data_IF_732826921757
#
_entry.id   IF_732826921757
#
_cell.length_a   1.000
_cell.length_b   1.000
_cell.length_c   1.000
_cell.angle_alpha   90.00
_cell.angle_beta   90.00
_cell.angle_gamma   90.00
#
_symmetry.space_group_name_H-M   'P 1'
#
loop_
_entity.id
_entity.type
_entity.pdbx_description
1 polymer ?
#
# COMPACT_ATOMS: atom_id res chain seq x y z
N UNK A 1 65.86 -72.91 13.93
CA UNK A 1 64.59 -73.44 14.23
C UNK A 1 64.04 -71.98 14.30
N UNK A 2 62.83 -71.33 13.71
CA UNK A 2 61.84 -70.19 13.83
C UNK A 2 61.45 -69.80 12.94
N UNK A 3 59.79 -70.01 12.47
CA UNK A 3 59.15 -70.03 11.74
C UNK A 3 58.68 -68.47 11.17
N UNK A 4 58.99 -67.84 9.80
CA UNK A 4 58.49 -66.56 10.01
C UNK A 4 57.27 -66.56 9.40
N UNK A 5 56.37 -65.57 10.06
CA UNK A 5 54.91 -65.66 9.46
C UNK A 5 54.73 -64.25 8.59
N UNK A 6 54.60 -64.44 7.19
CA UNK A 6 54.31 -63.31 6.02
C UNK A 6 52.79 -62.68 6.28
N UNK A 7 52.99 -61.56 6.50
CA UNK A 7 51.43 -61.03 6.70
C UNK A 7 51.34 -60.60 4.95
N UNK A 8 49.99 -61.07 4.37
CA UNK A 8 49.67 -60.77 3.27
C UNK A 8 49.34 -59.09 3.50
N UNK A 9 48.68 -58.78 1.92
CA UNK A 9 48.13 -57.44 2.17
C UNK A 9 46.74 -57.49 2.42
N UNK A 10 46.78 -56.18 3.32
CA UNK A 10 44.99 -55.79 3.60
C UNK A 10 44.53 -55.11 2.17
N UNK A 11 44.18 -55.55 1.62
CA UNK A 11 43.33 -54.44 0.83
C UNK A 11 41.78 -54.00 1.41
N UNK A 12 42.40 -52.54 1.60
CA UNK A 12 41.38 -51.66 2.23
C UNK A 12 40.62 -51.53 0.76
N UNK A 13 39.26 -52.13 0.70
CA UNK A 13 38.04 -51.82 0.01
C UNK A 13 37.70 -50.49 0.25
N UNK A 14 38.09 -49.49 -0.98
CA UNK A 14 37.60 -48.67 -0.73
C UNK A 14 36.27 -48.28 -1.79
N UNK A 15 35.14 -48.12 -0.11
CA UNK A 15 34.22 -48.03 -0.29
C UNK A 15 33.51 -46.70 -1.23
N UNK A 16 33.06 -46.93 -2.39
CA UNK A 16 32.62 -45.46 -3.60
C UNK A 16 31.81 -44.45 -2.89
N UNK A 17 32.36 -43.70 -2.56
CA UNK A 17 31.37 -42.54 -1.91
C UNK A 17 30.20 -42.50 -2.96
N UNK A 18 28.72 -42.82 -2.57
CA UNK A 18 27.91 -41.89 -3.02
C UNK A 18 27.78 -40.59 -3.59
N UNK A 19 28.15 -40.09 -5.04
CA UNK A 19 28.03 -38.54 -5.02
C UNK A 19 27.03 -37.89 -4.09
N UNK A 20 27.58 -36.94 -3.68
CA UNK A 20 27.38 -36.07 -2.61
C UNK A 20 26.64 -35.23 -4.23
N UNK A 21 25.15 -35.39 -3.66
CA UNK A 21 23.89 -34.56 -4.39
C UNK A 21 24.31 -33.21 -4.05
N UNK A 22 24.46 -32.29 -5.17
CA UNK A 22 24.74 -30.87 -5.29
C UNK A 22 23.43 -30.51 -4.52
N UNK A 23 23.51 -30.31 -3.04
CA UNK A 23 22.41 -29.70 -2.44
C UNK A 23 21.77 -28.39 -3.14
N UNK A 24 22.88 -27.49 -3.65
CA UNK A 24 22.76 -26.36 -4.01
C UNK A 24 21.60 -26.16 -5.40
N UNK A 25 21.20 -26.85 -6.02
CA UNK A 25 20.31 -26.67 -6.53
C UNK A 25 18.85 -27.61 -5.89
N UNK A 26 18.35 -26.62 -5.76
CA UNK A 26 16.91 -27.63 -5.07
C UNK A 26 16.16 -27.17 -6.06
N UNK A 27 15.37 -27.86 -7.26
CA UNK A 27 15.23 -27.69 -8.38
C UNK A 27 13.30 -27.44 -7.34
N UNK A 28 12.93 -26.52 -7.10
CA UNK A 28 11.65 -26.34 -6.87
C UNK A 28 10.52 -26.29 -7.93
N UNK A 29 9.80 -27.37 -7.45
CA UNK A 29 8.61 -27.23 -8.40
C UNK A 29 8.18 -25.73 -8.70
N UNK A 30 7.63 -25.29 -10.41
CA UNK A 30 7.13 -24.15 -10.18
C UNK A 30 5.63 -23.94 -10.23
N UNK A 31 5.18 -25.07 -9.49
CA UNK A 31 3.76 -24.67 -8.69
C UNK A 31 4.17 -24.76 -7.02
N UNK A 32 5.51 -24.83 -6.78
CA UNK A 32 5.71 -24.12 -5.36
C UNK A 32 6.51 -22.65 -5.56
N UNK A 33 7.03 -22.79 -6.69
CA UNK A 33 7.12 -20.83 -6.86
C UNK A 33 6.20 -20.31 -7.04
N UNK A 34 5.04 -20.53 -7.14
CA UNK A 34 3.54 -19.76 -7.90
C UNK A 34 3.46 -20.04 -6.31
N UNK A 35 2.74 -20.74 -5.66
CA UNK A 35 2.39 -20.81 -4.22
C UNK A 35 3.07 -20.25 -3.70
N UNK A 36 4.63 -19.66 -3.77
CA UNK A 36 4.86 -18.53 -2.73
C UNK A 36 4.68 -17.27 -3.30
N UNK A 37 4.46 -16.72 -4.25
CA UNK A 37 3.77 -15.60 -4.44
C UNK A 37 3.33 -15.13 -3.53
N UNK A 38 3.29 -13.42 -3.47
CA UNK A 38 2.51 -12.68 -1.96
C UNK A 38 1.29 -12.42 -2.73
N UNK A 39 0.86 -12.43 -3.97
CA UNK A 39 -0.30 -12.29 -4.54
C UNK A 39 -1.12 -12.99 -4.85
N UNK A 40 -1.19 -14.60 -4.68
CA UNK A 40 -2.15 -15.30 -4.55
C UNK A 40 -2.89 -15.75 -3.63
N UNK A 41 -2.29 -15.44 -2.63
CA UNK A 41 -3.43 -15.42 -1.26
C UNK A 41 -4.70 -14.36 -1.62
N UNK A 42 -3.96 -13.26 -1.83
CA UNK A 42 -4.68 -12.14 -2.63
C UNK A 42 -5.85 -12.06 -3.17
N UNK A 43 -5.22 -12.57 -4.73
CA UNK A 43 -6.08 -13.39 -5.81
C UNK A 43 -7.15 -14.49 -5.57
N UNK A 44 -6.82 -15.31 -4.58
CA UNK A 44 -7.97 -16.12 -4.36
C UNK A 44 -9.31 -15.58 -3.63
N UNK A 45 -8.79 -14.76 -2.25
CA UNK A 45 -9.43 -13.83 -2.05
C UNK A 45 -10.25 -12.93 -2.34
N UNK A 46 -9.79 -12.38 -3.71
CA UNK A 46 -10.79 -11.31 -4.91
C UNK A 46 -11.36 -12.46 -5.32
N UNK A 47 -11.44 -13.00 -6.04
CA UNK A 47 -12.08 -14.09 -6.85
C UNK A 47 -13.55 -14.71 -6.07
N UNK A 48 -12.88 -15.31 -4.35
CA UNK A 48 -13.94 -15.80 -3.70
C UNK A 48 -15.15 -14.40 -2.98
N UNK A 49 -14.49 -13.16 -3.11
CA UNK A 49 -15.39 -12.07 -2.93
C UNK A 49 -16.00 -11.76 -3.91
N UNK A 50 -15.55 -11.34 -5.16
CA UNK A 50 -16.04 -11.41 -6.54
C UNK A 50 -17.58 -12.18 -6.84
N UNK A 51 -17.39 -13.71 -6.42
CA UNK A 51 -18.68 -14.45 -6.52
C UNK A 51 -19.25 -14.73 -5.49
N UNK A 52 -19.01 -14.26 -4.64
CA UNK A 52 -19.73 -14.15 -3.46
C UNK A 52 -20.91 -13.34 -3.45
N UNK A 53 -20.18 -11.94 -4.12
CA UNK A 53 -21.40 -10.83 -4.60
C UNK A 53 -22.07 -10.72 -5.48
N UNK A 54 -21.19 -11.86 -6.57
CA UNK A 54 -21.98 -12.44 -7.97
C UNK A 54 -23.06 -12.75 -7.63
N UNK A 55 -23.20 -14.06 -6.37
CA UNK A 55 -24.55 -14.32 -6.47
C UNK A 55 -25.72 -14.45 -5.48
N UNK A 56 -25.08 -13.22 -4.71
CA UNK A 56 -25.83 -12.44 -4.02
C UNK A 56 -26.41 -11.31 -3.98
N UNK A 57 -25.98 -10.14 -5.10
CA UNK A 57 -26.14 -9.11 -4.80
C UNK A 57 -26.67 -8.61 -6.15
N UNK A 58 -28.00 -8.27 -6.45
CA UNK A 58 -28.29 -8.33 -7.89
C UNK A 58 -28.48 -6.79 -8.66
N UNK A 59 -27.16 -7.00 -9.59
CA UNK A 59 -27.01 -6.09 -10.38
C UNK A 59 -25.82 -5.70 -10.14
N UNK A 60 -24.68 -6.56 -9.48
CA UNK A 60 -23.26 -6.46 -9.14
C UNK A 60 -22.36 -6.42 -9.91
N UNK A 61 -22.67 -7.25 -11.19
CA UNK A 61 -22.30 -7.62 -12.63
C UNK A 61 -22.47 -6.40 -13.91
N UNK A 62 -23.74 -5.53 -13.39
CA UNK A 62 -23.72 -4.41 -14.48
C UNK A 62 -22.52 -3.73 -14.69
N UNK A 63 -22.08 -3.09 -15.87
CA UNK A 63 -20.69 -2.59 -16.21
C UNK A 63 -20.71 -1.08 -15.39
N UNK A 64 -21.77 -0.76 -15.00
CA UNK A 64 -21.65 0.66 -14.14
C UNK A 64 -21.40 0.12 -12.76
N UNK A 65 -22.16 -0.90 -11.95
CA UNK A 65 -21.66 -1.22 -10.84
C UNK A 65 -20.23 -1.84 -11.02
N UNK A 66 -19.70 -2.53 -12.02
CA UNK A 66 -18.41 -2.75 -11.61
C UNK A 66 -17.19 -1.54 -11.76
N UNK A 67 -18.15 -0.62 -12.62
CA UNK A 67 -16.92 0.75 -12.46
C UNK A 67 -16.96 1.59 -10.99
N UNK A 68 -17.97 1.78 -10.31
CA UNK A 68 -18.64 1.91 -9.09
C UNK A 68 -17.36 1.24 -8.07
N UNK A 69 -17.40 0.05 -8.21
CA UNK A 69 -16.03 -0.80 -7.53
C UNK A 69 -14.85 -0.53 -7.78
N UNK A 70 -14.68 -0.13 -9.11
CA UNK A 70 -13.34 -0.24 -9.34
C UNK A 70 -12.94 1.42 -8.68
N UNK A 71 -13.46 2.42 -8.86
CA UNK A 71 -13.96 3.78 -8.10
C UNK A 71 -13.67 3.43 -7.14
N UNK A 72 -14.25 2.87 -5.91
CA UNK A 72 -14.45 2.54 -4.79
C UNK A 72 -12.85 1.62 -4.52
N UNK A 73 -12.04 0.94 -5.38
CA UNK A 73 -11.48 -0.14 -5.15
C UNK A 73 -9.85 1.38 -5.43
N UNK A 74 -9.64 2.56 -6.09
CA UNK A 74 -8.87 3.37 -6.83
C UNK A 74 -8.62 3.87 -5.59
N UNK A 75 -9.74 4.70 -4.73
CA UNK A 75 -9.54 5.71 -4.21
C UNK A 75 -9.22 4.93 -2.36
N UNK A 76 -9.08 3.96 -2.38
CA UNK A 76 -8.06 3.04 -1.55
C UNK A 76 -6.47 3.27 -2.13
N UNK A 77 -6.70 1.88 -3.22
CA UNK A 77 -5.41 1.39 -3.77
C UNK A 77 -4.36 2.65 -4.24
N UNK A 78 -4.88 3.88 -4.39
CA UNK A 78 -4.00 5.00 -4.85
C UNK A 78 -2.92 5.04 -3.11
N UNK A 79 -3.56 4.78 -2.11
CA UNK A 79 -2.80 5.14 -0.75
C UNK A 79 -2.34 3.92 -0.96
N UNK A 80 -3.13 2.55 -0.94
CA UNK A 80 -2.84 1.16 -0.37
C UNK A 80 -1.52 1.03 -0.77
N UNK A 81 -0.90 1.29 -2.10
CA UNK A 81 0.65 1.01 -2.94
C UNK A 81 1.95 1.34 -2.14
N UNK A 82 1.69 2.92 -2.06
CA UNK A 82 2.63 3.32 -1.47
C UNK A 82 2.64 2.82 0.32
N UNK A 83 1.47 2.67 0.51
CA UNK A 83 1.97 2.26 2.31
C UNK A 83 2.46 0.59 2.48
N UNK A 84 1.87 -0.01 1.02
CA UNK A 84 2.87 -1.53 1.06
C UNK A 84 3.88 -1.44 0.70
N UNK A 85 4.68 -0.47 0.11
CA UNK A 85 6.13 0.09 0.04
C UNK A 85 6.62 0.08 1.35
N UNK A 86 5.82 1.10 2.12
CA UNK A 86 6.47 1.60 3.31
C UNK A 86 6.54 0.04 4.46
N UNK A 87 5.55 -0.21 4.21
CA UNK A 87 5.17 -1.70 5.20
C UNK A 87 6.18 -2.97 4.76
N UNK A 88 6.43 -3.21 3.56
CA UNK A 88 7.74 -3.68 2.89
C UNK A 88 8.93 -3.63 3.41
N UNK A 89 9.17 -2.19 3.68
CA UNK A 89 10.58 -1.23 4.18
C UNK A 89 10.22 -1.79 5.37
N UNK A 90 9.60 -2.27 6.34
CA UNK A 90 9.54 -2.60 8.01
C UNK A 90 8.80 -1.77 8.70
N UNK A 91 8.32 -0.38 8.07
CA UNK A 91 7.79 0.72 8.37
C UNK A 91 5.99 1.12 8.29
N UNK A 92 5.73 1.81 9.01
CA UNK A 92 4.12 1.96 9.12
C UNK A 92 4.01 3.85 9.06
N UNK A 93 3.02 3.80 9.10
CA UNK A 93 2.45 5.94 8.56
C UNK A 93 0.92 5.91 9.04
N UNK A 94 0.56 5.85 10.44
CA UNK A 94 -0.23 6.95 11.07
C UNK A 94 -1.19 8.16 10.09
N UNK A 95 -0.07 8.88 9.58
CA UNK A 95 -0.55 9.85 9.50
C UNK A 95 -1.14 10.13 8.00
N UNK A 96 -1.12 8.93 7.58
CA UNK A 96 -1.12 8.80 6.08
C UNK A 96 -2.58 9.12 5.69
N UNK A 97 -3.13 8.93 6.54
CA UNK A 97 -5.06 9.43 6.22
C UNK A 97 -5.18 10.63 6.27
N UNK A 98 -4.60 11.37 7.89
CA UNK A 98 -4.84 12.77 7.83
C UNK A 98 -4.22 13.74 6.91
N UNK A 99 -3.12 13.13 6.15
CA UNK A 99 -2.23 13.91 5.71
C UNK A 99 -3.07 13.76 4.35
N UNK A 100 -4.20 13.09 3.41
CA UNK A 100 -4.77 13.52 2.40
C UNK A 100 -5.64 14.26 2.72
N UNK A 101 -6.10 14.56 3.91
CA UNK A 101 -6.86 16.37 3.73
C UNK A 101 -6.04 17.26 4.45
N UNK A 102 -5.21 17.37 4.68
CA UNK A 102 -3.90 18.13 5.01
C UNK A 102 -3.65 18.50 3.25
N UNK A 103 -2.90 18.11 2.72
CA UNK A 103 -2.82 18.17 0.89
C UNK A 103 -4.06 18.67 0.73
N UNK A 104 -5.46 18.38 0.76
CA UNK A 104 -6.45 19.17 -0.05
C UNK A 104 -6.69 20.28 0.77
N UNK A 105 -6.75 20.85 1.80
CA UNK A 105 -6.74 21.91 2.40
C UNK A 105 -5.97 22.57 2.32
N UNK A 106 -4.61 22.69 2.36
CA UNK A 106 -3.29 23.10 2.09
C UNK A 106 -3.95 23.80 0.01
N UNK A 107 -3.67 22.67 -0.60
CA UNK A 107 -4.22 23.36 -2.05
C UNK A 107 -5.52 24.37 -2.03
N UNK A 108 -6.60 23.89 -1.48
CA UNK A 108 -7.59 24.98 -1.19
C UNK A 108 -7.42 26.14 -0.45
N UNK A 109 -6.61 26.17 0.52
CA UNK A 109 -6.45 27.52 0.76
C UNK A 109 -5.48 28.25 0.30
N UNK A 110 -4.72 27.87 -0.04
CA UNK A 110 -3.67 28.68 -1.14
C UNK A 110 -4.39 29.21 -2.31
N UNK A 111 -5.16 28.23 -3.07
CA UNK A 111 -5.57 29.04 -4.09
C UNK A 111 -6.85 29.77 -3.94
N UNK A 112 -7.19 30.07 -2.85
CA UNK A 112 -8.37 31.17 -2.37
C UNK A 112 -7.85 32.08 -1.82
N UNK A 113 -6.93 31.61 -0.85
CA UNK A 113 -6.63 33.05 0.19
C UNK A 113 -5.57 34.02 -0.58
N UNK A 114 -4.41 32.82 -1.50
CA UNK A 114 -2.98 33.58 -1.86
C UNK A 114 -3.01 33.87 -2.84
N UNK A 115 -3.53 33.06 -4.01
CA UNK A 115 -3.48 33.29 -5.30
C UNK A 115 -5.07 32.63 -5.93
N UNK A 116 -5.00 33.75 -6.83
CA UNK A 116 -6.44 33.15 -7.60
C UNK A 116 -5.85 31.88 -8.73
N UNK A 117 -5.13 31.21 -8.36
CA UNK A 117 -4.10 29.80 -9.58
C UNK A 117 -4.57 28.75 -8.53
N UNK A 118 -5.41 27.77 -9.07
CA UNK A 118 -5.56 26.59 -8.17
C UNK A 118 -4.36 25.59 -8.33
N UNK A 119 -3.54 25.73 -10.10
CA UNK A 119 -1.76 24.89 -9.79
C UNK A 119 -1.09 25.01 -8.76
N UNK A 120 -1.08 26.61 -8.62
CA UNK A 120 0.07 26.96 -7.38
C UNK A 120 -0.45 26.30 -6.08
N UNK A 121 -1.44 25.94 -5.77
CA UNK A 121 -2.14 25.44 -4.37
C UNK A 121 -2.20 23.56 -4.66
N UNK A 122 -1.63 23.22 -5.92
CA UNK A 122 -1.58 22.26 -6.43
C UNK A 122 -0.10 21.78 -6.01
N UNK A 123 0.72 22.76 -6.34
CA UNK A 123 2.00 22.80 -6.25
C UNK A 123 2.79 22.65 -5.01
N UNK A 124 2.14 24.06 -4.36
CA UNK A 124 2.23 24.28 -2.45
C UNK A 124 2.32 22.92 -2.16
N UNK A 125 0.68 22.37 -2.10
CA UNK A 125 0.66 20.97 -1.32
C UNK A 125 1.12 19.83 -1.65
N UNK A 126 1.94 19.84 -3.17
CA UNK A 126 2.37 18.76 -3.11
C UNK A 126 4.42 18.88 -2.39
N UNK A 127 4.74 20.20 -2.34
CA UNK A 127 5.81 20.16 -1.78
C UNK A 127 6.10 20.17 -0.41
N UNK A 128 4.44 20.56 0.34
CA UNK A 128 4.13 20.12 1.61
C UNK A 128 4.14 19.18 2.13
N UNK A 129 3.20 18.62 1.92
CA UNK A 129 2.93 16.78 1.73
C UNK A 129 4.43 16.01 1.64
N UNK A 130 5.36 16.33 0.44
CA UNK A 130 6.71 15.29 0.32
C UNK A 130 7.77 16.36 1.66
N UNK A 131 7.69 17.35 2.13
CA UNK A 131 8.42 18.00 3.01
C UNK A 131 7.99 16.99 4.67
N UNK A 132 6.69 16.73 4.83
CA UNK A 132 5.78 15.93 6.13
C UNK A 132 6.49 14.83 5.76
N UNK A 133 5.89 13.75 5.00
CA UNK A 133 6.86 12.68 4.63
C UNK A 133 7.94 12.42 4.80
N UNK A 134 8.99 13.52 4.22
CA UNK A 134 10.50 13.80 4.52
C UNK A 134 10.65 13.86 6.11
N UNK A 135 10.13 14.71 7.05
CA UNK A 135 10.19 14.64 7.96
C UNK A 135 9.93 13.25 9.21
N UNK A 136 8.49 12.76 9.08
CA UNK A 136 8.63 11.19 9.30
C UNK A 136 9.92 10.73 9.17
N UNK A 137 10.44 10.48 7.95
CA UNK A 137 11.51 9.72 7.34
C UNK A 137 12.59 10.06 8.43
N UNK A 138 13.05 11.51 7.92
CA UNK A 138 13.94 11.63 9.03
C UNK A 138 13.85 11.76 10.45
N UNK A 139 12.74 11.74 11.19
CA UNK A 139 12.42 11.71 12.54
C UNK A 139 12.85 10.50 12.67
N UNK A 140 12.42 9.41 12.01
CA UNK A 140 12.85 7.75 12.52
C UNK A 140 14.19 7.43 12.37
N UNK A 141 14.62 8.06 11.20
CA UNK A 141 16.44 7.49 11.21
C UNK A 141 17.13 7.84 12.17
N UNK A 142 16.81 9.61 12.66
CA UNK A 142 17.62 10.19 13.18
C UNK A 142 17.46 10.06 14.94
N UNK A 143 16.21 9.18 15.38
CA UNK A 143 15.77 8.95 16.58
C UNK A 143 15.34 8.37 17.40
N UNK A 144 15.90 6.70 16.67
CA UNK A 144 15.62 5.38 16.13
C UNK A 144 14.47 5.04 17.57
N UNK A 145 13.50 6.41 17.54
CA UNK A 145 11.98 5.67 17.61
C UNK A 145 11.01 4.51 17.17
N UNK A 146 10.03 3.92 17.46
CA UNK A 146 9.07 3.14 16.75
C UNK A 146 8.57 3.92 15.48
N UNK A 147 8.11 3.57 14.70
CA UNK A 147 7.56 4.66 13.29
C UNK A 147 6.31 5.05 13.91
N UNK A 148 5.21 3.60 14.79
CA UNK A 148 3.72 4.11 15.39
C UNK A 148 4.27 5.33 16.15
N UNK A 149 5.10 5.35 16.54
CA UNK A 149 5.20 7.19 17.65
C UNK A 149 5.19 8.08 17.13
N UNK A 150 6.20 8.16 15.78
CA UNK A 150 6.54 9.42 15.26
C UNK A 150 5.14 9.53 14.33
N UNK A 151 4.75 8.56 13.76
CA UNK A 151 3.69 8.86 12.88
C UNK A 151 2.33 9.03 13.22
N UNK A 152 2.10 8.64 14.47
CA UNK A 152 0.85 9.01 15.82
C UNK A 152 1.05 10.62 15.98
N UNK A 153 2.46 10.69 16.19
CA UNK A 153 2.82 12.69 16.76
C UNK A 153 2.36 13.19 15.68
N UNK A 154 3.18 13.09 14.51
CA UNK A 154 2.46 13.81 13.28
C UNK A 154 1.10 13.57 12.79
N UNK A 155 0.27 12.27 12.63
CA UNK A 155 -1.24 12.06 12.95
C UNK A 155 -1.99 13.56 13.70
N UNK A 156 -1.64 13.00 15.08
CA UNK A 156 -2.15 14.78 16.09
C UNK A 156 -2.20 15.84 15.56
N UNK A 157 -0.97 16.36 15.56
CA UNK A 157 -0.25 17.35 14.96
C UNK A 157 -0.79 17.56 13.71
N UNK A 158 -1.54 17.08 12.59
CA UNK A 158 -2.09 17.53 11.50
C UNK A 158 -3.91 17.56 11.69
N UNK A 159 -4.32 16.86 12.54
CA UNK A 159 -5.27 16.70 13.16
C UNK A 159 -6.22 18.28 13.95
N UNK A 160 -4.93 18.35 14.87
CA UNK A 160 -4.95 19.78 15.22
C UNK A 160 -4.70 21.15 14.50
N UNK A 161 -3.64 20.70 13.07
CA UNK A 161 -3.49 21.99 12.19
C UNK A 161 -4.56 21.79 11.08
N UNK A 162 -4.68 21.24 10.46
CA UNK A 162 -6.24 21.05 9.85
C UNK A 162 -7.31 21.47 10.21
N UNK A 163 -7.74 21.61 11.74
CA UNK A 163 -9.11 21.92 12.13
C UNK A 163 -8.71 23.87 12.32
N UNK A 164 -7.18 23.61 13.43
CA UNK A 164 -7.01 25.27 13.78
C UNK A 164 -7.01 26.01 12.35
N UNK A 165 -6.31 25.62 11.69
CA UNK A 165 -5.96 26.27 9.92
C UNK A 165 -7.47 26.64 9.88
N UNK A 166 -8.21 25.49 9.52
CA UNK A 166 -9.35 26.06 8.36
C UNK A 166 -10.49 26.49 9.16
N UNK A 167 -10.63 26.79 10.56
CA UNK A 167 -11.45 27.57 11.64
C UNK A 167 -10.76 29.28 11.45
N UNK A 168 -9.32 29.35 11.43
CA UNK A 168 -8.78 30.77 11.48
C UNK A 168 -9.00 31.11 10.20
N UNK A 169 -9.00 30.49 8.95
CA UNK A 169 -8.61 31.15 8.00
C UNK A 169 -10.47 31.26 7.04
N UNK A 170 -10.87 30.15 7.14
CA UNK A 170 -12.17 30.13 6.29
C UNK A 170 -13.70 30.43 7.64
N UNK A 171 -13.79 30.69 9.09
CA UNK A 171 -14.53 30.56 9.88
C UNK A 171 -14.87 29.38 10.24
N UNK A 172 -14.87 28.32 9.26
CA UNK A 172 -15.58 27.15 9.55
C UNK A 172 -14.99 25.57 9.65
N UNK A 173 -15.29 24.77 9.91
CA UNK A 173 -15.03 23.42 9.88
C UNK A 173 -14.02 22.57 8.23
N UNK A 174 -14.88 23.70 7.52
CA UNK A 174 -14.86 23.12 5.52
C UNK A 174 -14.04 24.60 5.02
N UNK A 175 -13.54 24.32 3.95
CA UNK A 175 -12.46 25.29 2.97
C UNK A 175 -13.75 25.90 2.35
N UNK A 176 -13.65 27.36 2.13
CA UNK A 176 -14.58 27.58 0.86
C UNK A 176 -14.54 26.60 -0.38
N UNK A 177 -15.55 26.93 -1.13
CA UNK A 177 -15.31 26.30 -2.86
C UNK A 177 -14.49 27.06 -3.71
N UNK A 178 -13.43 26.07 -4.22
CA UNK A 178 -12.67 26.80 -5.26
C UNK A 178 -13.03 26.49 -6.78
N UNK A 179 -13.91 26.25 -7.05
CA UNK A 179 -14.95 25.92 -8.19
C UNK A 179 -14.81 27.55 -9.37
N UNK A 180 -14.60 28.57 -9.13
CA UNK A 180 -14.71 29.96 -10.04
C UNK A 180 -12.96 30.04 -9.90
N UNK A 181 -12.29 28.99 -9.29
CA UNK A 181 -10.80 29.80 -9.28
C UNK A 181 -10.09 29.91 -11.07
N UNK A 182 -9.25 30.07 -11.07
CA UNK A 182 -8.17 30.01 -12.39
C UNK A 182 -7.40 28.85 -12.14
N UNK A 183 -7.75 27.64 -13.18
CA UNK A 183 -7.27 26.66 -13.43
C UNK A 183 -7.72 25.73 -12.78
N UNK A 184 -9.19 25.73 -12.08
CA UNK A 184 -9.91 24.42 -11.80
C UNK A 184 -10.51 23.74 -12.57
N UNK A 185 -10.94 23.83 -13.61
CA UNK A 185 -11.62 22.74 -14.75
C UNK A 185 -10.24 22.03 -15.54
N UNK A 186 -8.67 22.68 -15.50
CA UNK A 186 -7.73 21.89 -15.93
C UNK A 186 -7.37 20.68 -14.61
N UNK A 187 -7.56 21.39 -13.76
CA UNK A 187 -6.92 20.39 -12.51
C UNK A 187 -7.75 19.17 -12.36
N UNK A 188 -9.24 19.85 -12.86
CA UNK A 188 -10.74 18.51 -12.36
C UNK A 188 -10.39 17.80 -13.33
N UNK A 189 -10.03 18.36 -14.58
CA UNK A 189 -10.02 16.87 -15.63
C UNK A 189 -8.49 16.15 -15.53
N UNK A 190 -7.79 17.10 -14.93
CA UNK A 190 -6.07 15.67 -13.86
C UNK A 190 -6.85 14.65 -13.24
N UNK A 191 -7.29 15.06 -11.67
CA UNK A 191 -7.81 14.62 -10.76
C UNK A 191 -9.03 14.33 -10.27
N UNK A 192 -9.61 14.48 -11.42
CA UNK A 192 -11.20 14.17 -10.61
C UNK A 192 -12.41 14.13 -11.94
N UNK A 193 -11.55 14.11 -13.09
CA UNK A 193 -12.88 13.62 -14.50
C UNK A 193 -13.13 12.57 -14.36
N UNK A 194 -13.91 12.33 -15.34
CA UNK A 194 -15.07 11.05 -15.68
C UNK A 194 -14.67 10.75 -17.23
N UNK A 195 -14.55 9.56 -17.78
CA UNK A 195 -14.15 9.28 -19.13
C UNK A 195 -15.85 8.24 -19.44
N UNK A 196 -16.56 8.89 -20.13
CA UNK A 196 -17.52 7.75 -20.62
C UNK A 196 -17.19 6.44 -21.42
N UNK A 197 -17.23 5.27 -21.65
CA UNK A 197 -17.13 4.17 -22.73
C UNK A 197 -18.15 3.48 -22.74
N UNK A 198 -18.63 3.32 -23.54
CA UNK A 198 -19.78 2.75 -23.88
C UNK A 198 -21.14 2.85 -23.14
N UNK A 199 -21.19 4.18 -22.72
CA UNK A 199 -22.09 4.63 -21.69
C UNK A 199 -22.05 4.29 -19.85
N UNK A 200 -20.46 3.80 -20.08
CA UNK A 200 -20.61 3.87 -18.56
C UNK A 200 -19.20 4.38 -17.98
N UNK A 201 -19.25 5.35 -16.92
CA UNK A 201 -18.69 6.41 -16.83
C UNK A 201 -17.32 5.83 -15.77
N UNK A 202 -16.50 6.09 -16.14
CA UNK A 202 -15.20 5.67 -15.57
C UNK A 202 -14.53 6.56 -14.81
N UNK A 203 -13.92 6.98 -13.48
CA UNK A 203 -13.07 8.02 -12.69
C UNK A 203 -11.64 7.80 -13.04
N UNK A 204 -10.85 8.97 -13.64
CA UNK A 204 -9.25 9.30 -13.68
C UNK A 204 -8.80 8.68 -12.69
N UNK A 205 -8.90 8.25 -11.59
CA UNK A 205 -8.70 8.05 -10.38
C UNK A 205 -8.33 6.20 -10.26
N UNK A 206 -8.85 5.93 -11.14
CA UNK A 206 -8.64 4.69 -11.74
C UNK A 206 -7.32 4.45 -12.25
N UNK A 207 -6.83 5.54 -13.63
CA UNK A 207 -5.85 5.91 -14.20
C UNK A 207 -4.55 6.04 -13.03
N UNK A 208 -4.99 6.85 -12.08
CA UNK A 208 -3.62 7.23 -10.76
C UNK A 208 -3.29 6.00 -10.09
N UNK A 209 -4.23 4.56 -10.09
CA UNK A 209 -4.18 3.91 -9.04
C UNK A 209 -3.36 2.89 -9.90
N UNK A 210 -3.66 2.89 -11.37
CA UNK A 210 -3.14 1.81 -12.23
C UNK A 210 -1.66 2.34 -12.67
N UNK A 211 -1.50 3.87 -12.75
CA UNK A 211 0.30 3.63 -12.75
C UNK A 211 0.96 3.63 -11.48
N UNK A 212 0.26 3.85 -10.31
CA UNK A 212 0.78 3.76 -9.09
C UNK A 212 1.38 2.22 -8.56
N UNK A 213 0.54 1.27 -8.80
CA UNK A 213 0.64 0.49 -8.72
C UNK A 213 1.92 -0.60 -10.02
N UNK A 214 1.12 0.07 -11.29
CA UNK A 214 2.96 0.07 -12.18
C UNK A 214 3.98 0.65 -12.09
N UNK A 215 3.97 1.78 -11.62
CA UNK A 215 5.35 2.40 -10.52
C UNK A 215 5.94 1.78 -9.48
N UNK A 216 5.11 1.29 -8.32
CA UNK A 216 5.47 0.54 -7.40
C UNK A 216 6.11 -1.29 -7.62
N UNK A 217 5.05 -1.23 -8.69
CA UNK A 217 5.42 -2.69 -8.97
C UNK A 217 7.51 -2.34 -9.87
N UNK A 218 6.98 -1.52 -10.80
CA UNK A 218 8.84 -1.52 -11.25
C UNK A 218 9.32 -1.15 -10.15
N UNK A 219 9.19 -0.84 -9.49
CA UNK A 219 10.71 -0.30 -8.47
C UNK A 219 10.78 -1.00 -7.81
N UNK A 220 9.93 -1.90 -6.99
CA UNK A 220 10.14 -3.25 -6.38
C UNK A 220 10.89 -4.25 -6.99
N UNK A 221 10.24 -4.73 -8.57
CA UNK A 221 10.79 -5.44 -8.98
C UNK A 221 11.81 -5.62 -9.97
N UNK A 222 12.19 -4.23 -10.44
CA UNK A 222 13.27 -3.87 -11.77
C UNK A 222 13.91 -2.72 -11.35
N UNK A 223 14.53 -2.28 -10.03
CA UNK A 223 15.10 -1.19 -9.98
C UNK A 223 15.86 -1.33 -8.28
N UNK A 224 17.05 -1.37 -8.17
CA UNK A 224 18.25 -1.28 -7.03
C UNK A 224 17.32 -0.79 -5.69
N UNK A 225 16.45 0.19 -5.56
CA UNK A 225 15.64 0.58 -4.79
C UNK A 225 14.82 -0.71 -4.01
N UNK A 226 14.11 -0.93 -4.90
CA UNK A 226 13.54 -2.35 -4.32
C UNK A 226 13.95 -3.64 -3.48
N UNK A 227 15.02 -3.59 -4.03
CA UNK A 227 15.89 -4.75 -3.39
C UNK A 227 16.54 -4.30 -2.04
N UNK A 228 16.90 -2.52 -1.86
CA UNK A 228 17.00 -1.82 -0.81
C UNK A 228 15.72 -2.07 0.12
N UNK A 229 14.48 -2.21 -0.28
CA UNK A 229 13.25 -1.88 0.39
C UNK A 229 12.94 -3.25 1.25
N UNK A 230 13.20 -4.79 0.34
CA UNK A 230 13.32 -5.60 0.87
C UNK A 230 14.27 -6.05 1.88
N UNK A 231 15.50 -5.40 1.53
CA UNK A 231 16.78 -5.48 2.74
C UNK A 231 16.39 -5.14 3.92
N UNK A 232 15.73 -3.58 3.99
CA UNK A 232 16.03 -3.12 5.19
C UNK A 232 14.49 -3.04 5.73
N UNK A 233 13.57 -3.65 5.23
CA UNK A 233 12.35 -4.26 5.47
C UNK A 233 12.75 -6.20 6.23
N UNK A 234 13.74 -6.84 5.41
CA UNK A 234 14.10 -7.69 6.48
C UNK A 234 14.76 -8.03 7.54
N UNK A 235 15.98 -7.31 7.47
CA UNK A 235 17.21 -7.36 8.69
C UNK A 235 17.48 -5.48 8.34
N UNK A 236 17.40 -4.61 9.10
CA UNK A 236 17.89 -3.77 8.81
C UNK A 236 19.32 -3.29 9.09
N UNK A 237 19.70 -3.86 10.24
CA UNK A 237 21.55 -3.85 10.70
C UNK A 237 22.01 -4.85 9.61
N UNK A 238 21.48 -6.28 9.33
CA UNK A 238 22.29 -6.86 7.79
C UNK A 238 22.36 -5.94 6.69
N UNK A 239 21.30 -5.37 6.58
CA UNK A 239 21.13 -4.44 5.17
C UNK A 239 22.04 -2.87 5.15
N UNK A 240 22.94 -2.74 6.03
CA UNK A 240 23.75 -1.67 6.68
C UNK A 240 24.46 -2.34 6.62
N UNK A 241 24.81 -3.37 7.16
CA UNK A 241 26.50 -3.94 7.11
C UNK A 241 27.01 -4.10 4.97
N UNK A 242 25.78 -4.35 4.78
CA UNK A 242 26.27 -4.85 3.45
C UNK A 242 25.99 -3.23 2.61
N UNK A 243 26.16 -2.18 2.89
CA UNK A 243 26.34 -0.82 2.16
C UNK A 243 24.86 -0.22 1.94
N UNK A 244 23.72 -1.03 2.21
CA UNK A 244 22.62 -0.52 2.06
C UNK A 244 22.32 0.99 2.49
N UNK A 245 21.24 1.96 1.89
CA UNK A 245 21.31 3.03 2.34
C UNK A 245 19.70 3.45 2.94
N UNK A 246 20.54 2.64 4.14
CA UNK A 246 18.98 2.57 5.20
C UNK A 246 17.95 4.06 5.36
N UNK A 247 18.45 5.53 6.18
CA UNK A 247 17.77 6.37 6.00
C UNK A 247 17.45 7.28 4.86
N UNK A 248 18.04 6.82 3.63
CA UNK A 248 17.51 7.32 2.69
C UNK A 248 16.14 6.45 2.19
N UNK A 249 16.34 4.93 1.87
CA UNK A 249 15.09 4.40 1.90
C UNK A 249 14.05 4.57 2.60
N UNK A 250 14.18 4.51 3.82
CA UNK A 250 13.27 4.71 5.08
C UNK A 250 12.50 6.10 4.59
N UNK A 251 13.00 7.33 4.65
CA UNK A 251 13.12 8.48 3.70
C UNK A 251 12.30 8.56 2.31
N UNK A 252 12.70 8.23 1.44
CA UNK A 252 11.57 8.02 0.12
C UNK A 252 10.52 7.42 0.48
N UNK A 253 10.27 6.25 0.97
CA UNK A 253 9.47 5.68 1.55
C UNK A 253 8.15 6.40 1.71
N UNK A 254 8.86 7.03 3.30
CA UNK A 254 7.82 8.30 3.88
C UNK A 254 7.15 9.36 2.61
N UNK A 255 8.12 9.76 2.22
CA UNK A 255 8.32 10.41 0.52
C UNK A 255 6.98 9.94 -0.46
N UNK A 256 7.15 8.21 -0.71
CA UNK A 256 6.37 7.82 -1.67
C UNK A 256 4.84 7.34 -0.96
N UNK A 257 4.73 7.38 0.17
CA UNK A 257 3.32 7.56 0.78
C UNK A 257 2.44 9.10 1.13
N UNK A 258 3.70 10.28 1.07
CA UNK A 258 3.18 11.26 0.89
C UNK A 258 2.53 11.98 -0.39
N UNK A 259 3.53 11.43 -1.37
CA UNK A 259 2.83 11.65 -2.42
C UNK A 259 1.50 11.29 -3.30
N UNK A 260 1.45 9.69 -2.62
CA UNK A 260 -0.06 9.36 -3.01
C UNK A 260 -1.03 9.94 -1.88
N UNK A 261 -0.71 10.25 -1.27
CA UNK A 261 -1.64 10.91 0.04
C UNK A 261 -1.67 12.96 -1.32
N UNK A 262 -1.08 13.32 -1.40
CA UNK A 262 -1.06 14.62 -2.41
C UNK A 262 -2.41 14.06 -3.65
N UNK A 263 -1.82 13.26 -4.30
CA UNK A 263 -2.87 12.68 -5.00
C UNK A 263 -3.78 12.16 -5.17
N UNK A 264 -4.36 11.52 -3.63
CA UNK A 264 -5.88 11.33 -3.28
C UNK A 264 -6.65 12.60 -2.60
N UNK A 265 -5.55 13.59 -1.66
CA UNK A 265 -5.30 14.94 -1.63
C UNK A 265 -6.82 15.68 -2.79
N UNK A 266 -5.69 15.63 -3.59
CA UNK A 266 -5.94 16.84 -5.14
C UNK A 266 -7.50 15.68 -5.91
N UNK A 267 -7.53 14.55 -5.71
CA UNK A 267 -8.99 13.89 -6.06
C UNK A 267 -9.99 14.12 -4.74
N UNK A 268 -9.80 14.36 -4.11
CA UNK A 268 -10.50 14.71 -2.50
C UNK A 268 -11.63 16.30 -3.04
N UNK A 269 -10.41 17.45 -2.84
CA UNK A 269 -10.52 18.60 -3.18
C UNK A 269 -10.90 18.50 -4.14
N UNK A 270 -10.73 18.02 -6.27
CA UNK A 270 -11.40 18.67 -7.30
C UNK A 270 -12.84 17.52 -7.31
N UNK A 271 -12.88 16.60 -6.81
CA UNK A 271 -14.66 15.76 -6.60
C UNK A 271 -15.61 16.87 -5.96
N UNK A 272 -15.33 17.26 -4.78
CA UNK A 272 -16.20 18.07 -4.01
C UNK A 272 -16.05 19.71 -3.62
N UNK A 273 -15.16 20.12 -4.54
CA UNK A 273 -14.95 21.95 -4.70
C UNK A 273 -14.24 22.40 -3.57
N UNK A 274 -14.45 21.64 -2.22
CA UNK A 274 -14.45 21.81 -0.70
C UNK A 274 -13.68 20.89 0.12
N UNK A 275 -13.51 20.76 1.32
CA UNK A 275 -12.79 19.98 1.99
C UNK A 275 -12.89 19.95 3.56
N UNK A 276 -13.79 19.06 4.48
CA UNK A 276 -13.66 19.36 5.36
C UNK A 276 -12.52 18.80 6.34
N UNK A 277 -11.82 19.70 7.31
CA UNK A 277 -10.93 19.39 8.08
C UNK A 277 -10.57 17.99 8.76
N UNK A 278 -11.67 17.42 8.91
CA UNK A 278 -11.49 15.86 10.03
C UNK A 278 -11.66 14.31 8.74
N UNK A 279 -12.17 14.87 7.82
CA UNK A 279 -12.09 13.96 6.48
C UNK A 279 -11.18 12.81 6.34
N UNK A 280 -10.40 12.89 6.42
CA UNK A 280 -9.39 11.74 6.16
C UNK A 280 -8.82 10.42 7.88
N UNK A 281 -9.49 11.18 8.56
CA UNK A 281 -9.39 10.29 10.25
C UNK A 281 -9.84 9.09 9.92
N UNK A 282 -9.03 8.31 10.18
CA UNK A 282 -9.01 6.53 10.05
C UNK A 282 -9.15 5.79 8.92
N UNK A 283 -8.67 6.60 7.99
CA UNK A 283 -8.54 5.91 6.40
C UNK A 283 -6.98 5.28 6.41
N UNK A 284 -6.05 5.95 7.66
CA UNK A 284 -4.92 5.44 7.98
C UNK A 284 -4.87 3.61 8.12
N UNK A 285 -5.45 3.30 8.59
CA UNK A 285 -5.90 1.78 8.82
C UNK A 285 -6.36 1.13 7.82
N UNK A 286 -7.86 1.72 7.00
CA UNK A 286 -7.82 0.87 5.60
C UNK A 286 -6.74 0.98 4.89
N UNK A 287 -5.70 1.45 4.65
CA UNK A 287 -4.60 1.86 3.71
C UNK A 287 -3.93 0.28 3.98
N UNK A 288 -3.73 0.45 5.17
CA UNK A 288 -2.21 -0.80 6.01
C UNK A 288 -3.70 -1.87 5.84
N UNK A 289 -4.86 -1.81 5.84
CA UNK A 289 -5.30 -3.42 5.83
C UNK A 289 -5.67 -3.72 4.75
N UNK A 290 -5.95 -2.86 3.69
CA UNK A 290 -5.38 -3.24 2.32
C UNK A 290 -3.90 -3.50 1.42
N UNK A 291 -3.25 -3.38 1.87
CA UNK A 291 -1.76 -3.68 1.47
C UNK A 291 -1.95 -5.19 2.61
N UNK A 292 -2.49 -5.45 3.85
CA UNK A 292 -1.86 -6.99 4.77
C UNK A 292 -2.99 -7.76 3.99
N UNK A 293 -4.14 -7.40 3.66
CA UNK A 293 -5.07 -8.49 2.61
C UNK A 293 -4.20 -8.56 1.32
N UNK A 294 -3.68 -7.97 0.79
CA UNK A 294 -2.97 -7.65 -0.57
C UNK A 294 -1.37 -8.65 -0.44
N UNK A 295 -1.31 -8.86 1.04
CA UNK A 295 -0.14 -10.50 1.26
C UNK A 295 0.88 -9.46 1.69
N UNK A 296 0.99 -8.44 1.94
CA UNK A 296 2.23 -7.38 3.29
C UNK A 296 2.34 -7.92 4.17
N UNK A 297 3.56 -8.23 5.14
CA UNK A 297 3.57 -8.60 6.40
C UNK A 297 3.76 -7.78 7.02
N UNK A 298 3.54 -7.50 8.47
CA UNK A 298 3.58 -6.41 9.03
C UNK A 298 4.77 -6.15 9.69
N UNK A 299 5.68 -7.41 9.58
CA UNK A 299 7.29 -7.39 9.63
C UNK A 299 7.78 -7.21 9.63
N UNK A 300 7.49 -6.41 8.05
CA UNK A 300 8.45 -6.36 6.82
C UNK A 300 9.07 -7.30 6.27
N UNK A 301 9.81 -6.81 4.91
CA UNK A 301 10.53 -7.94 4.24
C UNK A 301 10.13 -8.81 3.10
N UNK A 302 8.89 -8.32 3.31
CA UNK A 302 7.50 -9.07 1.56
C UNK A 302 6.24 -8.97 1.96
N UNK A 303 6.23 -8.95 0.50
CA UNK A 303 4.69 -7.75 0.20
C UNK A 303 4.96 -7.60 -1.36
N UNK A 304 3.65 -7.36 -1.79
CA UNK A 304 4.11 -6.82 -3.69
C UNK A 304 2.79 -5.68 -3.50
N UNK A 305 3.11 -4.74 -4.52
CA UNK A 305 2.44 -3.52 -5.02
C UNK A 305 1.14 -4.09 -5.72
N UNK A 306 1.20 -5.22 -6.61
CA UNK A 306 0.15 -6.22 -6.92
C UNK A 306 -0.53 -6.43 -6.52
N UNK A 307 -0.31 -7.43 -5.15
CA UNK A 307 -0.99 -7.63 -3.76
C UNK A 307 -1.79 -6.69 -2.90
N UNK A 308 -1.54 -5.68 -3.08
CA UNK A 308 -1.53 -4.47 -2.59
C UNK A 308 -2.96 -3.91 -3.53
N UNK A 309 -3.04 -3.83 -4.69
CA UNK A 309 -4.24 -3.48 -5.62
C UNK A 309 -5.00 -4.13 -5.47
N UNK A 310 -4.84 -5.66 -5.67
CA UNK A 310 -5.85 -6.56 -5.18
C UNK A 310 -6.26 -6.51 -4.13
N UNK A 311 -6.04 -5.82 -2.91
CA UNK A 311 -6.45 -5.90 -1.41
C UNK A 311 -7.52 -4.71 -1.42
N UNK A 312 -6.89 -3.45 -2.07
CA UNK A 312 -8.12 -2.24 -2.86
C UNK A 312 -8.68 -2.71 -3.44
N UNK A 313 -8.92 -3.88 -4.30
CA UNK A 313 -10.31 -4.23 -4.95
C UNK A 313 -11.16 -5.09 -4.59
N UNK A 314 -10.62 -5.83 -3.08
CA UNK A 314 -11.34 -6.78 -2.45
C UNK A 314 -12.20 -5.51 -1.56
N UNK A 315 -11.55 -4.69 -1.00
CA UNK A 315 -12.21 -3.33 -0.32
C UNK A 315 -13.23 -3.18 -0.95
N UNK A 316 -12.92 -2.10 -2.36
CA UNK A 316 -14.01 -1.82 -3.30
C UNK A 316 -14.93 -2.90 -3.54
N UNK A 317 -14.76 -4.26 -3.54
CA UNK A 317 -16.17 -5.09 -3.84
C UNK A 317 -16.56 -5.48 -2.95
N UNK A 318 -16.07 -5.03 -1.36
CA UNK A 318 -16.89 -5.65 -0.38
C UNK A 318 -17.48 -4.01 -0.10
N UNK A 319 -17.05 -3.15 -0.07
CA UNK A 319 -18.15 -1.90 -0.26
C UNK A 319 -18.83 -1.64 -0.81
N UNK A 320 -19.18 -1.91 -2.06
CA UNK A 320 -20.04 -1.47 -3.11
C UNK A 320 -21.04 -2.99 -2.77
N UNK A 321 -20.29 -3.86 -2.69
CA UNK A 321 -21.12 -5.55 -2.65
C UNK A 321 -22.70 -5.09 -1.40
N UNK A 322 -21.66 -4.58 -0.39
CA UNK A 322 -22.93 -4.66 0.85
C UNK A 322 -24.22 -3.52 0.36
N UNK A 323 -23.35 -2.57 -0.32
CA UNK A 323 -24.89 -1.82 -1.04
C UNK A 323 -25.61 -2.51 -1.77
N UNK A 324 -25.44 -2.90 -2.92
CA UNK A 324 -25.92 -3.27 -3.85
C UNK A 324 -26.59 -4.90 -3.65
N UNK A 325 -26.12 -5.73 -2.50
CA UNK A 325 -26.87 -6.66 -1.84
C UNK A 325 -28.00 -6.03 -0.61
N UNK A 326 -28.47 -4.94 -0.59
CA UNK A 326 -29.70 -4.08 -0.28
C UNK A 326 -29.34 -4.26 2.18
N UNK A 327 -27.87 -4.71 2.15
CA UNK A 327 -27.42 -4.95 3.41
C UNK A 327 -27.17 -3.54 3.60
N UNK A 328 -27.22 -3.62 5.43
CA UNK A 328 -27.01 -1.85 6.13
C UNK A 328 -25.26 -2.07 6.21
N UNK A 329 -25.04 -0.28 5.45
CA UNK A 329 -23.23 -0.04 5.36
C UNK A 329 -22.95 0.06 6.56
N UNK A 330 -23.27 0.03 7.69
CA UNK A 330 -22.98 -0.10 9.22
C UNK A 330 -21.98 -1.42 9.23
N UNK A 331 -22.36 -2.57 8.82
CA UNK A 331 -21.85 -3.82 8.71
C UNK A 331 -20.30 -4.00 7.73
N UNK A 332 -20.34 -2.93 7.28
CA UNK A 332 -19.13 -2.56 6.84
C UNK A 332 -17.01 -2.76 7.17
N UNK A 333 -17.66 -2.35 8.51
CA UNK A 333 -16.38 -2.16 9.37
C UNK A 333 -16.17 -3.89 9.99
N UNK A 334 -17.34 -4.05 10.39
CA UNK A 334 -16.99 -5.82 10.42
C UNK A 334 -16.55 -6.68 9.54
N UNK A 335 -16.98 -6.39 8.39
CA UNK A 335 -16.65 -7.37 7.21
C UNK A 335 -14.70 -7.14 6.95
N UNK A 336 -14.58 -5.74 6.96
CA UNK A 336 -13.13 -5.06 6.97
C UNK A 336 -12.75 -5.78 7.97
N UNK A 337 -12.74 -5.64 9.19
CA UNK A 337 -12.53 -6.54 10.23
C UNK A 337 -11.95 -7.96 10.09
N UNK A 338 -13.00 -8.86 9.91
CA UNK A 338 -13.08 -10.09 9.78
C UNK A 338 -11.99 -10.73 8.91
N UNK A 339 -12.04 -9.72 7.07
CA UNK A 339 -11.29 -10.58 6.46
C UNK A 339 -9.89 -9.80 6.27
N UNK A 340 -9.51 -8.89 7.51
CA UNK A 340 -8.04 -8.86 7.81
C UNK A 340 -7.71 -9.67 8.86
N UNK A 341 -8.59 -10.24 9.55
CA UNK A 341 -8.00 -11.52 10.57
C UNK A 341 -7.86 -12.85 9.42
N UNK A 342 -8.91 -13.42 8.63
CA UNK A 342 -8.78 -14.01 7.95
C UNK A 342 -7.71 -13.96 6.98
N UNK A 343 -7.48 -13.25 6.22
CA UNK A 343 -6.43 -13.20 5.75
C UNK A 343 -5.12 -12.96 6.01
N UNK A 344 -4.71 -12.13 7.24
CA UNK A 344 -3.56 -12.61 8.37
C UNK A 344 -3.29 -14.38 9.11
N UNK A 345 -4.25 -15.22 9.00
CA UNK A 345 -4.24 -16.08 9.77
C UNK A 345 -4.12 -16.94 8.43
N UNK A 346 -4.75 -17.06 7.41
CA UNK A 346 -4.58 -17.85 6.27
C UNK A 346 -2.47 -17.29 5.87
N UNK A 347 -2.47 -15.89 5.72
CA UNK A 347 -0.98 -15.84 5.10
C UNK A 347 -0.18 -16.30 6.28
N UNK A 348 -0.41 -16.56 7.41
CA UNK A 348 0.32 -17.11 8.81
C UNK A 348 0.66 -18.09 9.05
N UNK A 349 -0.77 -19.21 8.24
CA UNK A 349 -0.62 -20.52 8.07
C UNK A 349 0.44 -21.05 6.96
N UNK A 350 -0.19 -20.61 5.53
CA UNK A 350 0.54 -20.81 4.26
C UNK A 350 1.95 -21.08 4.99
N UNK A 351 2.52 -19.77 5.57
CA UNK A 351 4.01 -19.62 5.77
C UNK A 351 4.39 -20.52 6.80
N UNK A 352 3.95 -21.05 7.56
CA UNK A 352 3.67 -22.05 8.45
C UNK A 352 4.05 -23.50 8.01
N UNK A 353 3.60 -23.69 7.19
CA UNK A 353 3.31 -25.06 5.75
C UNK A 353 4.53 -24.93 4.90
N UNK A 354 4.83 -23.31 4.47
CA UNK A 354 6.07 -23.77 3.86
C UNK A 354 7.50 -23.83 4.43
N UNK A 355 7.50 -23.92 5.85
CA UNK A 355 8.90 -23.45 6.23
C UNK A 355 8.77 -25.11 6.69
N UNK A 356 7.60 -25.84 7.04
CA UNK A 356 7.65 -27.33 7.59
C UNK A 356 8.12 -28.04 6.63
N UNK A 357 8.02 -27.55 5.14
CA UNK A 357 8.31 -28.57 4.03
C UNK A 357 9.95 -28.38 3.47
N UNK A 358 10.54 -27.58 4.23
CA UNK A 358 12.06 -27.61 3.74
C UNK A 358 12.78 -28.04 4.75
#
# INVERSE_FOLDING_TARGET
MTAGRSAGPNTVEQKAEAPVADERILRTSPLKKLLARPELGSVVGALAVFVFFALIADGFLRAASLSTVLYASSTIGIMAVPVALLMIGGEFDLSAGVLVTSSALISSMFSYQMTANTWVGVGVSLLVSLAIGAFNGFMLTRTKLPSFIITLGTFLMLCGMNLGFTKLIDGTVSTKTIADMQGFSSARAVFASTVSVGGVDFKVTILWWLALVALGSWILLRTRVGNWIFAVGGNEDAARAVGVPVAKTKIGLYMGVAFGAWISGQHLLFSFDAVQSGEGVGNELIYIIAAVIGGCLITGGYGSAIGSAVGALIFGMTSKGIVFAEWNPDWFKFFLGAMLLLATLLNAWVRKRAEATT
#
